data_IF_394757405977
#
_entry.id   IF_394757405977
#
_cell.length_a   1.000
_cell.length_b   1.000
_cell.length_c   1.000
_cell.angle_alpha   90.00
_cell.angle_beta   90.00
_cell.angle_gamma   90.00
#
_symmetry.space_group_name_H-M   'P 1'
#
loop_
_entity.id
_entity.type
_entity.pdbx_description
1 polymer ?
#
# COMPACT_ATOMS: atom_id res chain seq x y z
N UNK A 1 -10.31 18.12 6.23
CA UNK A 1 -9.15 18.10 5.69
C UNK A 1 -8.58 16.96 6.54
N UNK A 2 -7.82 15.93 6.21
CA UNK A 2 -6.99 15.20 7.04
C UNK A 2 -5.75 15.96 7.46
N UNK A 3 -5.25 15.79 8.62
CA UNK A 3 -4.04 16.71 8.84
C UNK A 3 -2.72 16.25 8.10
N UNK A 4 -2.57 15.24 7.62
CA UNK A 4 -1.80 15.48 6.68
C UNK A 4 -1.80 15.86 5.75
N UNK A 5 -2.72 16.33 4.81
CA UNK A 5 -2.67 16.70 3.93
C UNK A 5 -2.22 18.30 3.39
N UNK A 6 -1.45 18.45 4.66
CA UNK A 6 -0.73 20.16 4.93
C UNK A 6 0.45 19.83 4.89
N UNK A 7 0.73 18.31 5.35
CA UNK A 7 2.51 18.52 4.78
C UNK A 7 2.79 18.23 3.53
N UNK A 8 3.23 19.22 2.96
CA UNK A 8 3.96 19.20 1.15
C UNK A 8 4.77 17.57 1.44
N UNK A 9 4.54 17.34 0.33
CA UNK A 9 5.77 16.46 -0.22
C UNK A 9 7.00 17.08 -0.44
N UNK A 10 8.25 17.55 -0.38
CA UNK A 10 9.16 17.28 -0.86
C UNK A 10 9.87 16.30 -1.00
N UNK A 11 10.08 16.26 -2.47
CA UNK A 11 10.98 14.96 -3.00
C UNK A 11 12.58 15.05 -2.64
N UNK A 12 13.04 14.63 -1.80
CA UNK A 12 14.61 13.94 -2.07
C UNK A 12 15.53 13.74 -2.85
N UNK A 13 15.23 13.38 -4.26
CA UNK A 13 15.75 12.85 -5.04
C UNK A 13 16.60 11.50 -4.88
N UNK A 14 16.11 10.62 -3.76
CA UNK A 14 17.17 9.67 -3.74
C UNK A 14 15.81 9.02 -4.93
N UNK A 15 16.96 7.73 -5.24
CA UNK A 15 16.51 6.55 -6.24
C UNK A 15 15.82 5.77 -5.52
N UNK A 16 14.82 5.38 -6.31
CA UNK A 16 14.13 3.80 -5.84
C UNK A 16 14.54 2.86 -5.80
N UNK A 17 14.90 1.76 -4.62
CA UNK A 17 15.33 0.57 -4.60
C UNK A 17 14.89 -0.60 -4.35
N UNK A 18 14.98 -1.96 -5.03
CA UNK A 18 14.82 -2.82 -4.59
C UNK A 18 14.58 -3.31 -3.39
N UNK A 19 13.80 -3.71 -2.33
CA UNK A 19 14.29 -4.67 -1.14
C UNK A 19 15.10 -5.89 -1.65
N UNK A 20 15.79 -6.48 -0.88
CA UNK A 20 16.66 -7.69 -1.16
C UNK A 20 16.31 -8.39 0.24
N UNK A 21 15.16 -9.52 -0.60
CA UNK A 21 13.87 -9.93 0.29
C UNK A 21 14.17 -10.72 1.28
N UNK A 22 15.58 -11.65 1.07
CA UNK A 22 15.82 -12.07 1.73
C UNK A 22 16.65 -12.18 2.90
N UNK A 23 16.87 -10.65 3.31
CA UNK A 23 16.87 -10.23 4.34
C UNK A 23 16.39 -9.93 5.58
N UNK A 24 14.76 -10.05 4.68
CA UNK A 24 13.45 -9.42 5.61
C UNK A 24 12.96 -11.05 5.88
N UNK A 25 11.83 -10.53 6.75
CA UNK A 25 10.22 -11.66 6.48
C UNK A 25 9.32 -10.43 5.05
N UNK A 26 8.68 -11.49 4.26
CA UNK A 26 7.84 -10.74 3.41
C UNK A 26 6.47 -11.76 2.99
N UNK A 27 6.02 -11.63 2.20
CA UNK A 27 4.84 -12.16 1.71
C UNK A 27 4.72 -12.63 0.08
N UNK A 28 5.44 -13.65 -0.63
CA UNK A 28 5.32 -13.09 -1.98
C UNK A 28 3.74 -14.54 -2.48
N UNK A 29 3.43 -14.04 -3.46
CA UNK A 29 3.13 -12.85 -3.88
C UNK A 29 2.34 -11.87 -2.76
N UNK A 30 2.65 -10.81 -3.42
CA UNK A 30 2.60 -9.66 -2.64
C UNK A 30 1.17 -9.74 -1.95
N UNK A 31 0.12 -9.19 -0.87
CA UNK A 31 -1.36 -9.48 -0.47
C UNK A 31 -2.13 -9.05 -1.58
N UNK A 32 -1.49 -7.92 -1.95
CA UNK A 32 -2.65 -7.09 -3.03
C UNK A 32 -2.09 -7.65 -4.76
N UNK A 33 -1.02 -8.72 -5.35
CA UNK A 33 -0.77 -9.15 -6.43
C UNK A 33 -1.80 -10.31 -5.95
N UNK A 34 -2.29 -10.79 -4.84
CA UNK A 34 -3.25 -12.50 -4.70
C UNK A 34 -4.34 -12.02 -4.98
N UNK A 35 -4.70 -10.70 -4.36
CA UNK A 35 -6.40 -10.12 -4.96
C UNK A 35 -6.02 -9.69 -6.60
N UNK A 36 -5.21 -9.72 -7.13
CA UNK A 36 -5.15 -9.33 -8.87
C UNK A 36 -4.30 -7.70 -9.13
N UNK A 37 -4.04 -7.03 -8.14
CA UNK A 37 -3.48 -5.74 -8.38
C UNK A 37 -1.85 -6.27 -9.19
N UNK A 38 -2.34 -5.60 -10.77
CA UNK A 38 -0.78 -5.32 -11.28
C UNK A 38 0.32 -4.33 -11.38
N UNK A 39 1.26 -4.77 -10.47
CA UNK A 39 2.77 -4.07 -10.55
C UNK A 39 3.49 -3.65 -12.10
N UNK A 40 2.64 -3.94 -13.01
CA UNK A 40 3.74 -3.80 -14.30
C UNK A 40 4.82 -4.06 -14.83
N UNK A 41 4.59 -5.33 -13.88
CA UNK A 41 6.32 -6.36 -14.15
C UNK A 41 7.25 -5.85 -12.66
N UNK A 42 7.38 -4.65 -12.13
CA UNK A 42 7.85 -4.13 -10.66
C UNK A 42 7.12 -4.61 -9.57
N UNK A 43 8.59 -4.97 -8.79
CA UNK A 43 8.15 -5.65 -7.83
C UNK A 43 7.38 -4.61 -6.35
N UNK A 44 6.51 -5.29 -6.26
CA UNK A 44 5.79 -4.48 -4.99
C UNK A 44 6.87 -3.98 -3.59
N UNK A 45 7.93 -4.44 -3.83
CA UNK A 45 8.94 -4.10 -2.63
C UNK A 45 10.26 -3.28 -3.05
N UNK A 46 9.75 -2.03 -2.67
CA UNK A 46 10.80 -1.15 -3.24
C UNK A 46 10.60 0.40 -1.85
N UNK A 47 12.11 0.95 -2.06
CA UNK A 47 12.27 1.88 -1.10
C UNK A 47 13.00 3.02 -1.67
N UNK A 48 12.85 4.46 -0.98
CA UNK A 48 13.35 5.16 -1.28
C UNK A 48 14.78 4.84 -0.59
N UNK A 49 15.93 5.13 -1.35
CA UNK A 49 18.04 4.77 -0.44
C UNK A 49 18.15 4.75 0.91
N UNK A 50 17.69 5.94 1.39
CA UNK A 50 17.96 6.05 2.66
C UNK A 50 17.20 5.29 3.75
N UNK A 51 15.78 5.23 3.34
CA UNK A 51 15.02 4.55 3.80
C UNK A 51 15.67 3.01 4.20
N UNK A 52 15.50 2.36 2.97
CA UNK A 52 16.24 1.05 2.74
C UNK A 52 17.48 0.79 3.85
N UNK A 53 18.66 1.71 3.32
CA UNK A 53 19.80 1.63 4.30
C UNK A 53 19.11 1.83 6.03
N UNK A 54 18.50 2.67 5.94
CA UNK A 54 18.00 2.34 7.43
C UNK A 54 17.05 1.32 8.26
N UNK A 55 16.51 0.45 6.77
CA UNK A 55 15.89 -0.68 7.35
C UNK A 55 16.95 -2.10 7.23
N UNK A 56 17.96 -2.13 7.15
CA UNK A 56 19.13 -2.65 6.71
C UNK A 56 19.56 -2.72 7.74
N UNK A 57 20.16 -1.64 8.42
CA UNK A 57 21.22 -1.47 9.76
C UNK A 57 20.14 -1.69 10.72
N UNK A 58 18.95 -1.41 10.72
CA UNK A 58 17.37 -2.04 11.79
C UNK A 58 17.59 -3.70 12.09
N UNK A 59 17.53 -3.71 10.33
CA UNK A 59 17.50 -5.75 10.88
C UNK A 59 19.19 -6.17 11.65
N UNK A 60 20.01 -5.46 10.90
CA UNK A 60 20.92 -5.83 11.50
C UNK A 60 21.71 -5.65 13.00
N UNK A 61 21.25 -4.62 13.62
CA UNK A 61 20.64 -4.74 14.93
C UNK A 61 19.91 -5.56 15.54
N UNK A 62 18.22 -6.09 14.90
CA UNK A 62 17.77 -6.91 15.61
C UNK A 62 18.51 -8.60 15.36
N UNK A 63 19.26 -8.44 14.32
CA UNK A 63 19.93 -9.93 14.56
C UNK A 63 21.29 -9.89 15.97
N UNK A 64 21.52 -8.84 15.81
CA UNK A 64 22.77 -8.95 17.48
C UNK A 64 22.04 -8.91 18.29
N UNK A 65 20.56 -9.08 18.55
CA UNK A 65 20.01 -8.72 19.66
C UNK A 65 19.25 -10.70 20.04
N UNK A 66 18.68 -10.84 18.60
CA UNK A 66 18.02 -11.84 18.70
C UNK A 66 18.12 -12.36 16.92
N UNK A 67 19.36 -13.34 17.05
CA UNK A 67 19.51 -14.09 16.34
C UNK A 67 18.27 -14.59 15.45
N UNK A 68 18.51 -14.54 14.27
CA UNK A 68 16.94 -15.23 13.38
C UNK A 68 16.31 -14.52 13.40
N UNK A 69 15.91 -13.58 14.13
CA UNK A 69 14.58 -12.44 13.84
C UNK A 69 14.47 -11.56 12.70
N UNK A 70 13.48 -11.32 12.24
CA UNK A 70 13.25 -10.72 10.31
C UNK A 70 12.60 -9.64 10.94
N UNK A 71 12.34 -8.68 10.29
CA UNK A 71 11.65 -7.88 10.36
C UNK A 71 10.63 -7.51 9.43
N UNK A 72 9.41 -7.71 9.53
CA UNK A 72 8.21 -8.21 8.50
C UNK A 72 7.67 -7.06 7.75
N UNK A 73 7.76 -6.86 6.41
CA UNK A 73 7.74 -5.82 5.29
C UNK A 73 6.22 -6.48 5.21
N UNK A 74 5.16 -5.26 5.40
CA UNK A 74 3.68 -5.48 4.83
C UNK A 74 3.51 -4.53 3.60
N UNK A 75 3.58 -3.38 3.83
CA UNK A 75 3.96 -2.64 2.63
C UNK A 75 4.99 -2.28 2.53
N UNK A 76 5.22 -2.11 1.55
CA UNK A 76 6.55 -0.66 0.88
C UNK A 76 6.51 0.43 -0.41
N UNK A 77 5.81 -0.27 -1.50
CA UNK A 77 5.59 0.63 -3.00
C UNK A 77 4.34 0.13 -3.25
N UNK A 78 3.57 1.10 -3.85
CA UNK A 78 2.42 1.09 -3.75
C UNK A 78 1.74 2.38 -5.02
N UNK A 79 2.29 1.71 -6.36
CA UNK A 79 1.78 2.58 -7.50
C UNK A 79 0.15 3.25 -7.50
N UNK A 80 0.07 4.57 -8.48
CA UNK A 80 -1.18 4.81 -8.26
C UNK A 80 -2.72 3.80 -8.50
N UNK A 81 -2.35 3.54 -9.64
CA UNK A 81 -2.51 1.85 -10.17
C UNK A 81 -3.06 0.81 -9.15
N UNK A 82 -2.15 0.45 -8.36
CA UNK A 82 -2.16 -0.51 -7.62
C UNK A 82 -3.12 -0.01 -6.04
N UNK A 83 -3.48 1.39 -6.05
CA UNK A 83 -3.83 2.33 -5.09
C UNK A 83 -5.82 2.23 -5.09
N UNK A 84 -5.97 2.77 -6.80
CA UNK A 84 -6.98 2.13 -7.61
C UNK A 84 -7.97 1.18 -7.37
N UNK A 85 -7.34 0.46 -7.68
CA UNK A 85 -7.33 -1.27 -7.71
C UNK A 85 -7.95 -1.71 -6.42
N UNK A 86 -6.90 -1.75 -5.16
CA UNK A 86 -7.53 -1.76 -3.63
C UNK A 86 -8.77 -0.77 -3.67
N UNK A 87 -8.87 0.65 -3.75
CA UNK A 87 -9.94 1.31 -3.48
C UNK A 87 -11.53 0.80 -4.17
N UNK A 88 -11.04 0.46 -5.73
CA UNK A 88 -12.23 -0.44 -6.54
C UNK A 88 -12.55 -1.92 -5.87
N UNK A 89 -11.70 -2.89 -5.75
CA UNK A 89 -12.22 -3.88 -4.55
C UNK A 89 -12.47 -4.01 -3.53
N UNK A 90 -12.33 -2.80 -2.71
CA UNK A 90 -13.22 -2.70 -1.62
C UNK A 90 -14.15 -2.16 -1.52
N UNK A 91 -14.44 -1.31 -2.34
CA UNK A 91 -16.22 -1.15 -2.90
C UNK A 91 -16.70 -2.27 -3.12
N UNK A 92 -16.53 -3.74 -4.13
CA UNK A 92 -16.56 -4.17 -4.55
C UNK A 92 -16.81 -5.09 -3.60
N UNK A 93 -16.03 -5.77 -2.76
CA UNK A 93 -16.05 -6.64 -1.45
C UNK A 93 -17.12 -6.10 -0.32
N UNK A 94 -17.44 -4.47 -0.18
CA UNK A 94 -18.22 -4.22 0.82
C UNK A 94 -19.70 -4.22 -0.14
N UNK A 95 -19.80 -4.20 -1.34
CA UNK A 95 -21.13 -4.64 -1.89
C UNK A 95 -21.74 -5.74 -1.33
N UNK A 96 -20.58 -6.78 -1.47
CA UNK A 96 -20.93 -8.16 -2.00
C UNK A 96 -21.07 -8.73 -0.27
N UNK A 97 -20.61 -8.25 0.50
CA UNK A 97 -20.72 -8.22 2.00
C UNK A 97 -21.66 -7.96 2.74
N UNK A 98 -22.66 -7.07 2.16
CA UNK A 98 -23.61 -6.60 2.23
C UNK A 98 -25.03 -7.21 1.78
N UNK A 99 -24.76 -8.00 0.86
CA UNK A 99 -25.65 -9.18 0.09
C UNK A 99 -26.16 -7.83 -1.03
N UNK A 100 -25.84 -6.79 -1.55
CA UNK A 100 -25.96 -5.71 -2.60
C UNK A 100 -26.20 -5.98 -4.01
N UNK A 101 -26.44 -5.78 -5.02
CA UNK A 101 -25.97 -5.80 -6.26
C UNK A 101 -25.41 -3.78 -6.66
N UNK A 102 -24.47 -4.53 -7.26
CA UNK A 102 -23.68 -2.82 -7.47
C UNK A 102 -24.02 -2.39 -8.53
N UNK A 103 -24.98 -2.84 -9.35
CA UNK A 103 -25.61 -2.32 -10.47
C UNK A 103 -27.18 -1.69 -10.24
N UNK A 104 -27.60 -2.31 -8.89
CA UNK A 104 -29.16 -1.40 -8.63
C UNK A 104 -28.63 -0.87 -6.93
N UNK A 105 -27.57 -0.61 -6.98
CA UNK A 105 -27.42 0.41 -5.15
C UNK A 105 -28.24 1.93 -6.21
N UNK A 106 -29.19 2.47 -4.85
CA UNK A 106 -29.45 3.27 -4.74
C UNK A 106 -28.14 4.94 -4.76
N UNK A 107 -28.49 5.89 -4.46
CA UNK A 107 -27.00 6.73 -4.81
C UNK A 107 -26.84 6.87 -3.09
N UNK A 108 -27.49 6.62 -1.79
CA UNK A 108 -27.59 6.89 -0.70
C UNK A 108 -26.71 5.16 -0.01
N UNK A 109 -27.11 4.62 -0.65
CA UNK A 109 -25.94 3.37 -0.84
C UNK A 109 -24.73 2.97 -1.29
N UNK A 110 -24.85 3.27 -2.40
CA UNK A 110 -23.35 4.16 -3.02
C UNK A 110 -22.74 5.16 -2.48
N UNK A 111 -23.03 6.09 -1.99
CA UNK A 111 -22.32 6.97 -1.34
C UNK A 111 -22.07 6.01 0.55
N UNK A 112 -22.61 5.44 1.63
CA UNK A 112 -22.42 4.97 2.21
C UNK A 112 -21.48 4.09 2.28
N UNK A 113 -21.35 3.09 0.89
CA UNK A 113 -20.02 2.26 0.77
C UNK A 113 -19.02 3.37 0.80
N UNK A 114 -19.10 4.45 -0.15
CA UNK A 114 -18.03 5.00 -0.45
C UNK A 114 -17.16 5.31 0.97
N UNK A 115 -18.14 6.37 2.03
CA UNK A 115 -17.43 6.52 2.94
C UNK A 115 -16.77 5.43 4.17
N UNK A 116 -17.23 4.20 3.82
CA UNK A 116 -16.48 3.03 4.26
C UNK A 116 -14.94 2.93 3.81
N UNK A 117 -15.28 2.74 2.51
CA UNK A 117 -14.07 2.45 1.77
C UNK A 117 -12.53 3.65 1.89
N UNK A 118 -13.34 5.14 2.39
CA UNK A 118 -12.27 6.22 2.47
C UNK A 118 -12.05 6.55 3.84
N UNK A 119 -12.29 5.25 4.69
CA UNK A 119 -11.82 5.08 5.97
C UNK A 119 -10.68 4.62 5.81
N UNK A 120 -10.19 3.37 5.33
CA UNK A 120 -9.50 2.52 4.78
C UNK A 120 -8.39 3.45 4.01
N UNK A 121 -9.17 3.68 2.88
CA UNK A 121 -8.27 3.83 1.51
C UNK A 121 -8.35 5.54 0.91
N UNK A 122 -7.09 6.47 0.90
CA UNK A 122 -6.87 7.19 0.47
C UNK A 122 -7.92 7.67 -1.15
N UNK A 123 -8.22 8.70 -1.56
CA UNK A 123 -8.66 8.53 -2.91
C UNK A 123 -7.24 8.38 -3.69
N UNK A 124 -7.50 7.67 -4.95
CA UNK A 124 -5.70 8.24 -5.58
C UNK A 124 -5.79 9.43 -6.15
N UNK A 125 -4.36 9.85 -6.12
CA UNK A 125 -3.95 11.35 -6.94
C UNK A 125 -3.11 10.88 -8.09
N UNK A 126 -3.31 11.47 -9.12
CA UNK A 126 -2.40 11.48 -10.07
C UNK A 126 -1.33 13.13 -9.82
N UNK A 127 -1.41 13.72 -9.71
CA UNK A 127 -0.34 14.85 -8.78
C UNK A 127 0.43 14.44 -7.83
N UNK A 128 1.87 13.92 -8.26
CA UNK A 128 2.79 13.83 -6.97
C UNK A 128 3.18 14.75 -6.14
N UNK A 129 2.50 15.39 -6.28
CA UNK A 129 3.06 16.88 -5.13
C UNK A 129 1.84 16.64 -4.15
N UNK A 130 0.71 16.08 -4.05
CA UNK A 130 -0.40 16.03 -3.24
C UNK A 130 -1.07 14.48 -2.65
#
# INVERSE_FOLDING_TARGET
MKPYQQIPIQECGEPLRKITLEKFAVESPHPYEKLGANYGGRSPYYLRQGVLNSLITAQHQLQQHYPGWRIKIFDAYRPVEVQQFMVDYTFASLVEAQGLNAKQLSSKQRQSIWEQVYQFWAVPKLDPST
#
